data_IF_797919686124
#
_entry.id   IF_797919686124
#
_cell.length_a   1.000
_cell.length_b   1.000
_cell.length_c   1.000
_cell.angle_alpha   90.00
_cell.angle_beta   90.00
_cell.angle_gamma   90.00
#
_symmetry.space_group_name_H-M   'P 1'
#
loop_
_entity.id
_entity.type
_entity.pdbx_description
1 polymer ?
#
# COMPACT_ATOMS: atom_id res chain seq x y z
N UNK A 1 -3.21 -16.49 -9.26
CA UNK A 1 -3.93 -15.42 -8.62
C UNK A 1 -3.85 -15.69 -7.14
N UNK A 2 -3.56 -14.59 -6.07
CA UNK A 2 -3.87 -15.27 -4.93
C UNK A 2 -5.94 -15.33 -4.65
N UNK A 3 -6.11 -15.92 -3.20
CA UNK A 3 -6.87 -16.52 -3.41
C UNK A 3 -7.89 -15.08 -3.20
N UNK A 4 -9.40 -15.08 -3.39
CA UNK A 4 -10.42 -13.71 -2.92
C UNK A 4 -10.50 -13.22 -2.26
N UNK A 5 -10.59 -14.40 -0.56
CA UNK A 5 -11.04 -14.11 0.74
C UNK A 5 -9.67 -13.14 0.85
N UNK A 6 -8.33 -12.70 0.15
CA UNK A 6 -7.26 -11.76 0.01
C UNK A 6 -8.32 -9.97 0.10
N UNK A 7 -9.69 -10.07 -0.51
CA UNK A 7 -10.43 -9.05 -0.93
C UNK A 7 -10.55 -8.14 0.33
N UNK A 8 -11.07 -9.17 1.53
CA UNK A 8 -11.29 -8.82 3.01
C UNK A 8 -9.55 -8.45 3.23
N UNK A 9 -9.47 -6.66 4.03
CA UNK A 9 -8.48 -6.56 4.34
C UNK A 9 -8.07 -6.84 5.97
N UNK A 10 -9.11 -7.65 6.54
CA UNK A 10 -9.09 -8.27 7.46
C UNK A 10 -8.67 -9.87 7.47
N UNK A 11 -9.42 -10.65 6.80
CA UNK A 11 -8.79 -11.86 6.08
C UNK A 11 -7.27 -11.79 5.94
N UNK A 12 -7.01 -10.98 4.70
CA UNK A 12 -5.95 -10.70 4.59
C UNK A 12 -4.30 -10.48 5.55
N UNK A 13 -5.02 -9.81 6.62
CA UNK A 13 -4.48 -10.00 8.02
C UNK A 13 -4.28 -10.77 8.80
N UNK A 14 -5.28 -11.27 9.22
CA UNK A 14 -4.93 -13.00 9.22
C UNK A 14 -4.02 -13.95 9.25
N UNK A 15 -4.43 -14.00 8.02
CA UNK A 15 -3.64 -15.03 6.51
C UNK A 15 -2.08 -14.62 6.33
N UNK A 16 -1.51 -13.34 6.70
CA UNK A 16 -0.44 -12.94 6.68
C UNK A 16 0.11 -13.34 8.12
N UNK A 17 -0.74 -13.50 9.60
CA UNK A 17 0.02 -13.61 10.39
C UNK A 17 0.19 -14.90 10.93
N UNK A 18 -1.48 -16.00 9.99
CA UNK A 18 -1.21 -17.33 10.27
C UNK A 18 0.46 -18.01 9.82
N UNK A 19 1.05 -17.23 8.93
CA UNK A 19 2.06 -17.29 8.19
C UNK A 19 3.28 -16.55 8.68
N UNK A 20 3.28 -15.89 9.44
CA UNK A 20 4.60 -15.53 10.45
C UNK A 20 5.66 -16.13 10.50
N UNK A 21 6.66 -15.76 10.44
CA UNK A 21 7.46 -16.78 10.88
C UNK A 21 8.17 -16.05 11.79
N UNK A 22 8.64 -17.15 13.16
CA UNK A 22 9.65 -16.25 14.87
C UNK A 22 10.64 -15.31 13.89
N UNK A 23 10.23 -14.08 14.75
CA UNK A 23 10.96 -13.04 14.48
C UNK A 23 11.32 -12.25 13.20
N UNK A 24 10.00 -12.34 13.17
CA UNK A 24 9.75 -10.98 11.31
C UNK A 24 9.49 -9.93 12.29
N UNK A 25 9.90 -9.26 11.59
CA UNK A 25 10.72 -7.72 11.55
C UNK A 25 9.83 -6.71 11.17
N UNK A 26 9.85 -7.41 9.84
CA UNK A 26 9.57 -6.50 8.51
C UNK A 26 7.42 -6.55 8.43
N UNK A 27 6.66 -6.07 9.16
CA UNK A 27 5.34 -6.21 8.78
C UNK A 27 4.50 -5.78 7.62
N UNK A 28 5.01 -4.71 7.16
CA UNK A 28 4.50 -3.86 6.37
C UNK A 28 5.29 -2.71 5.73
N UNK A 29 4.89 -2.39 5.00
CA UNK A 29 6.13 -1.46 4.21
C UNK A 29 4.71 -0.03 4.03
N UNK A 30 4.68 1.05 4.74
CA UNK A 30 3.86 2.40 4.33
C UNK A 30 3.89 3.58 3.83
N UNK A 31 3.48 3.46 2.54
CA UNK A 31 3.62 5.00 1.83
C UNK A 31 2.00 5.98 2.44
N UNK A 32 2.94 7.13 2.20
CA UNK A 32 1.14 7.94 2.77
C UNK A 32 1.79 9.40 1.41
N UNK A 33 0.51 9.35 0.84
CA UNK A 33 0.55 10.14 -0.09
C UNK A 33 -0.32 11.64 0.23
N UNK A 34 -0.02 12.80 -0.22
CA UNK A 34 -0.51 14.18 0.82
C UNK A 34 -1.02 14.83 -0.46
N UNK A 35 -2.52 15.44 -0.20
CA UNK A 35 -2.97 16.25 -1.14
C UNK A 35 -3.54 17.49 -0.50
N UNK A 36 -2.40 18.48 -0.17
CA UNK A 36 -2.69 19.58 0.13
C UNK A 36 -4.29 20.34 -0.39
N UNK A 37 -4.15 20.35 -1.66
CA UNK A 37 -5.11 21.30 -2.60
C UNK A 37 -6.48 20.15 -3.47
N UNK A 38 -6.45 19.08 -2.52
CA UNK A 38 -7.16 17.75 -3.03
C UNK A 38 -8.85 18.55 -3.40
N UNK A 39 -8.86 18.95 -4.93
CA UNK A 39 -10.14 19.01 -5.22
C UNK A 39 -11.22 17.72 -5.67
N UNK A 40 -10.82 17.07 -6.00
CA UNK A 40 -11.63 16.04 -6.49
C UNK A 40 -11.44 14.24 -5.49
N UNK A 41 -11.60 14.32 -4.90
CA UNK A 41 -11.17 13.58 -3.63
C UNK A 41 -11.36 11.71 -4.48
N UNK A 42 -12.68 11.22 -5.17
CA UNK A 42 -12.83 10.46 -5.94
C UNK A 42 -11.72 10.41 -7.40
N UNK A 43 -11.18 11.31 -7.59
CA UNK A 43 -10.19 11.33 -8.87
C UNK A 43 -8.69 10.49 -8.37
N UNK A 44 -8.45 11.29 -7.24
CA UNK A 44 -7.60 11.46 -6.29
C UNK A 44 -7.35 9.26 -6.07
N UNK A 45 -8.48 9.12 -5.38
CA UNK A 45 -8.50 7.99 -4.89
C UNK A 45 -8.50 7.06 -6.04
N UNK A 46 -8.94 6.99 -7.06
CA UNK A 46 -9.13 6.37 -8.52
C UNK A 46 -7.60 6.22 -8.73
N UNK A 47 -7.21 7.38 -8.98
CA UNK A 47 -5.62 7.47 -9.35
C UNK A 47 -4.34 6.94 -8.54
N UNK A 48 -4.73 6.83 -7.11
CA UNK A 48 -3.55 6.03 -6.20
C UNK A 48 -4.38 4.69 -6.12
N UNK A 49 -5.35 4.41 -6.27
CA UNK A 49 -6.02 2.88 -6.17
C UNK A 49 -5.21 2.38 -7.70
N UNK A 50 -4.99 3.34 -8.69
CA UNK A 50 -4.79 2.54 -10.19
C UNK A 50 -3.03 2.66 -10.05
N UNK A 51 -2.24 3.49 -9.41
CA UNK A 51 -1.17 3.22 -8.84
C UNK A 51 -0.53 2.33 -8.05
N UNK A 52 -1.11 1.97 -7.22
CA UNK A 52 -0.99 0.60 -5.96
C UNK A 52 -1.16 -0.52 -6.88
N UNK A 53 -2.69 -0.72 -7.87
CA UNK A 53 -2.90 -1.72 -8.35
C UNK A 53 -1.55 -2.30 -9.23
N UNK A 54 -1.22 -1.42 -10.17
CA UNK A 54 -0.44 -1.27 -11.07
C UNK A 54 1.32 -1.83 -10.49
N UNK A 55 1.85 -0.55 -9.52
CA UNK A 55 3.27 -0.78 -9.58
C UNK A 55 3.34 -1.77 -8.31
N UNK A 56 2.45 -1.83 -7.31
CA UNK A 56 2.49 -2.53 -5.68
C UNK A 56 1.75 -4.24 -6.59
N UNK A 57 0.55 -4.44 -6.76
CA UNK A 57 -0.26 -5.71 -6.78
C UNK A 57 0.21 -6.08 -7.85
N UNK A 58 0.60 -5.61 -8.90
CA UNK A 58 0.78 -6.23 -10.41
C UNK A 58 2.21 -6.80 -10.48
N UNK A 59 3.61 -5.25 -10.36
CA UNK A 59 4.57 -5.92 -10.91
C UNK A 59 5.37 -6.32 -9.54
N UNK A 60 5.01 -6.10 -8.61
CA UNK A 60 5.37 -6.96 -7.31
C UNK A 60 4.89 -7.82 -6.81
N UNK A 61 3.69 -8.17 -6.58
CA UNK A 61 2.65 -9.22 -6.11
C UNK A 61 2.68 -8.67 -5.25
N UNK A 62 2.92 -7.52 -4.40
CA UNK A 62 2.22 -6.88 -2.97
C UNK A 62 0.54 -7.12 -2.90
N UNK A 63 -0.03 -7.73 -1.39
CA UNK A 63 -1.23 -7.02 -0.93
C UNK A 63 -0.81 -5.64 -0.20
N UNK A 64 -1.72 -4.87 -0.66
CA UNK A 64 -1.91 -3.68 -0.05
C UNK A 64 -3.32 -3.35 0.51
N UNK A 65 -3.53 -2.55 1.50
CA UNK A 65 -4.65 -2.20 2.12
C UNK A 65 -4.32 -0.47 1.55
N UNK A 66 -5.29 -0.11 1.36
CA UNK A 66 -5.75 1.49 0.95
C UNK A 66 -6.70 1.89 1.89
N UNK A 67 -6.04 3.70 2.57
CA UNK A 67 -7.13 4.11 3.51
C UNK A 67 -6.91 5.30 2.93
N UNK A 68 -8.10 6.01 2.67
CA UNK A 68 -8.25 8.10 2.51
C UNK A 68 -8.69 8.06 3.69
N UNK A 69 -7.88 8.99 4.30
CA UNK A 69 -8.03 10.01 5.63
C UNK A 69 -8.46 11.52 5.14
N UNK A 70 -9.10 11.96 5.53
CA UNK A 70 -9.95 13.14 5.02
C UNK A 70 -10.06 13.83 7.21
N UNK A 71 -9.45 14.37 7.46
CA UNK A 71 -8.84 14.44 8.61
C UNK A 71 -9.48 16.03 8.74
N UNK A 72 -9.37 16.72 7.78
CA UNK A 72 -10.62 18.22 7.45
C UNK A 72 -11.72 18.20 7.81
N UNK A 73 -12.51 16.99 7.54
CA UNK A 73 -13.94 16.78 7.88
C UNK A 73 -14.17 16.48 10.19
N UNK A 74 -13.28 16.86 10.98
CA UNK A 74 -13.24 16.68 12.26
C UNK A 74 -12.50 18.11 12.40
N UNK A 75 -12.09 18.82 12.20
CA UNK A 75 -11.67 20.19 11.98
C UNK A 75 -10.00 20.36 12.66
N UNK A 76 -9.28 19.20 11.55
CA UNK A 76 -8.04 19.05 11.66
C UNK A 76 -6.79 19.75 10.75
N UNK A 77 -6.08 20.53 10.75
CA UNK A 77 -5.22 21.08 9.62
C UNK A 77 -4.81 19.79 8.89
N UNK A 78 -4.51 18.88 8.95
CA UNK A 78 -4.08 17.99 8.00
C UNK A 78 -4.55 17.69 7.09
N UNK A 79 -3.90 17.68 5.79
CA UNK A 79 -3.94 17.88 4.92
C UNK A 79 -4.75 16.26 4.36
N UNK A 80 -5.88 16.39 3.26
CA UNK A 80 -6.40 14.78 3.04
C UNK A 80 -5.12 14.12 2.29
N UNK A 81 -4.92 12.76 2.92
CA UNK A 81 -4.02 12.11 2.34
C UNK A 81 -4.66 10.24 2.50
N UNK A 82 -3.52 9.28 1.52
CA UNK A 82 -4.12 8.24 1.53
C UNK A 82 -2.89 6.98 1.92
N UNK A 83 -3.03 6.58 2.79
CA UNK A 83 -1.96 5.34 3.41
C UNK A 83 -2.51 3.99 2.43
N UNK A 84 -1.11 4.12 2.01
CA UNK A 84 -1.06 2.53 1.24
C UNK A 84 -0.09 1.49 2.07
N UNK A 85 -0.66 0.76 2.69
CA UNK A 85 -0.10 -0.49 3.41
C UNK A 85 0.25 -1.27 3.03
N UNK A 86 1.43 -2.03 1.82
CA UNK A 86 1.79 -2.95 1.48
C UNK A 86 1.88 -4.46 2.81
N UNK A 87 1.90 -5.16 2.45
CA UNK A 87 2.47 -6.05 3.64
C UNK A 87 3.44 -6.45 3.11
N UNK A 88 4.73 -6.62 3.67
CA UNK A 88 6.46 -6.57 3.45
C UNK A 88 7.01 -8.03 2.86
N UNK A 89 5.28 -9.06 2.47
CA UNK A 89 6.14 -10.51 1.74
C UNK A 89 5.14 -10.22 0.71
N UNK A 90 5.53 -10.86 -0.56
CA UNK A 90 4.76 -11.18 -1.57
C UNK A 90 3.79 -11.91 -1.75
N UNK A 91 2.88 -11.61 -2.19
CA UNK A 91 1.15 -13.00 -2.09
C UNK A 91 1.15 -14.01 -3.45
N UNK A 92 1.37 -15.27 -3.45
CA UNK A 92 1.48 -15.46 -4.56
C UNK A 92 0.07 -16.54 -4.56
N UNK A 93 -0.39 -17.00 -5.25
CA UNK A 93 -1.41 -18.24 -5.41
C UNK A 93 -1.28 -19.47 -3.95
N UNK A 94 -0.63 -19.40 -3.42
CA UNK A 94 -0.03 -20.43 -2.22
C UNK A 94 0.01 -20.02 -0.90
N UNK A 95 0.10 -18.35 -1.09
CA UNK A 95 0.56 -17.94 0.68
C UNK A 95 1.74 -16.39 -0.02
N UNK A 96 1.85 -16.56 1.62
CA UNK A 96 2.80 -15.33 1.52
C UNK A 96 4.22 -15.87 0.96
N UNK A 97 4.98 -15.46 0.40
CA UNK A 97 6.36 -15.36 0.16
C UNK A 97 7.41 -14.83 0.52
N UNK A 98 8.40 -14.75 -0.36
CA UNK A 98 9.71 -13.95 -0.01
C UNK A 98 9.50 -12.27 0.16
N UNK A 99 10.26 -11.91 1.32
CA UNK A 99 10.08 -10.55 1.69
C UNK A 99 10.53 -9.40 0.23
N UNK A 100 9.88 -8.33 0.34
CA UNK A 100 9.68 -7.50 -0.98
C UNK A 100 10.96 -6.05 -0.34
N UNK A 101 12.22 -6.81 -0.76
CA UNK A 101 13.46 -5.61 -0.34
C UNK A 101 13.85 -5.12 -2.02
N UNK A 102 14.33 -4.14 -1.97
CA UNK A 102 14.65 -3.07 -0.98
C UNK A 102 13.46 -2.27 -0.55
N UNK A 103 12.38 -2.50 -0.38
CA UNK A 103 11.29 -1.30 -0.35
C UNK A 103 10.56 -1.40 1.10
N UNK A 104 11.02 -2.43 1.70
CA UNK A 104 10.81 -3.06 3.35
C UNK A 104 12.19 -2.60 3.94
N UNK A 105 13.10 -1.58 3.36
CA UNK A 105 14.18 -0.89 3.75
C UNK A 105 14.53 0.88 4.20
N UNK A 106 15.24 1.29 4.13
CA UNK A 106 15.61 2.41 4.42
C UNK A 106 15.51 3.34 2.59
N UNK A 107 15.76 2.60 1.58
CA UNK A 107 16.09 2.73 -0.20
C UNK A 107 14.27 2.87 -0.36
N UNK A 108 13.40 2.58 0.30
CA UNK A 108 12.15 2.27 0.03
C UNK A 108 11.32 3.91 -0.34
N UNK A 109 11.64 4.58 0.46
CA UNK A 109 11.17 5.79 0.77
C UNK A 109 11.25 6.47 -0.78
N UNK A 110 12.72 6.51 -1.18
CA UNK A 110 13.03 7.20 -2.32
C UNK A 110 12.27 6.62 -3.56
N UNK A 111 12.49 5.12 -3.56
CA UNK A 111 11.87 4.36 -4.67
C UNK A 111 10.41 4.55 -4.97
N UNK A 112 9.73 4.59 -3.81
CA UNK A 112 8.14 5.11 -3.89
C UNK A 112 8.09 6.39 -3.96
N UNK A 113 8.87 7.54 -3.82
CA UNK A 113 8.63 8.95 -4.37
C UNK A 113 8.70 8.84 -5.88
N UNK A 114 10.35 8.51 -6.19
CA UNK A 114 10.41 8.14 -7.77
C UNK A 114 9.25 7.82 -8.51
N UNK A 115 8.82 6.37 -8.08
CA UNK A 115 7.47 5.90 -9.08
C UNK A 115 6.30 6.63 -9.05
N UNK A 116 5.96 7.84 -8.00
CA UNK A 116 4.68 8.27 -8.06
C UNK A 116 4.90 9.35 -8.54
N UNK A 117 6.12 10.31 -9.03
CA UNK A 117 6.31 11.19 -9.69
C UNK A 117 6.28 10.83 -11.09
N UNK A 118 7.21 9.52 -11.61
CA UNK A 118 6.86 9.37 -12.48
C UNK A 118 5.31 8.98 -12.96
N UNK A 119 4.21 8.68 -11.97
CA UNK A 119 3.09 7.76 -12.43
C UNK A 119 2.54 9.15 -12.54
N UNK A 120 2.54 10.33 -12.25
CA UNK A 120 1.81 11.24 -12.46
C UNK A 120 1.74 12.18 -13.33
N UNK A 121 2.97 11.75 -13.99
CA UNK A 121 3.42 12.14 -15.22
C UNK A 121 2.89 11.68 -16.86
N UNK A 122 2.29 10.05 -16.67
CA UNK A 122 1.24 9.78 -17.64
C UNK A 122 -0.09 9.76 -18.23
#
# INVERSE_FOLDING_TARGET
MAHDDCLDPKRLCEKYEEQACEGLKDLLVMMTIRFPDADRLHAIWETVRAFACERLCRERSLAVIAAFHLPVQIGSTNPPHIHLMALARELKSYGFTDFVRPLAADPGKAIFAAEWAEWQTR
#
